data_IF_675911849435
#
_entry.id   IF_675911849435
#
_cell.length_a   1.000
_cell.length_b   1.000
_cell.length_c   1.000
_cell.angle_alpha   90.00
_cell.angle_beta   90.00
_cell.angle_gamma   90.00
#
_symmetry.space_group_name_H-M   'P 1'
#
loop_
_entity.id
_entity.type
_entity.pdbx_description
1 polymer ?
#
# COMPACT_ATOMS: atom_id res chain seq x y z
N UNK A 1 60.40 6.07 18.36
CA UNK A 1 59.62 7.35 18.65
C UNK A 1 59.20 7.27 17.13
N UNK A 2 57.56 6.68 16.81
CA UNK A 2 56.51 6.31 15.62
C UNK A 2 57.13 7.16 14.17
N UNK A 3 57.62 7.39 13.77
CA UNK A 3 57.44 7.42 12.58
C UNK A 3 56.60 6.97 11.54
N UNK A 4 55.28 7.30 11.46
CA UNK A 4 53.98 7.01 10.49
C UNK A 4 54.28 7.62 9.24
N UNK A 5 54.30 6.80 8.45
CA UNK A 5 53.82 6.41 6.89
C UNK A 5 52.60 7.43 7.22
N UNK A 6 52.44 8.57 6.33
CA UNK A 6 51.33 9.46 5.65
C UNK A 6 50.66 8.30 4.90
N UNK A 7 49.54 8.12 4.92
CA UNK A 7 49.16 7.64 3.34
C UNK A 7 48.78 8.32 2.60
N UNK A 8 49.48 8.44 1.36
CA UNK A 8 48.21 9.55 -0.02
C UNK A 8 47.35 9.02 -0.10
N UNK A 9 46.60 9.65 -0.15
CA UNK A 9 44.77 9.21 -0.32
C UNK A 9 44.95 9.21 -2.16
N UNK A 10 44.46 8.25 -2.30
CA UNK A 10 44.33 8.08 -3.96
C UNK A 10 43.11 9.43 -4.40
N UNK A 11 43.20 10.54 -5.17
CA UNK A 11 42.46 11.62 -5.45
C UNK A 11 40.71 10.97 -6.11
N UNK A 12 40.02 11.45 -5.30
CA UNK A 12 38.37 11.32 -4.99
C UNK A 12 38.56 11.88 -6.92
N UNK A 13 36.93 11.26 -6.88
CA UNK A 13 36.30 11.42 -7.86
C UNK A 13 35.83 13.30 -7.86
N UNK A 14 35.97 14.49 -8.11
CA UNK A 14 35.95 15.76 -8.54
C UNK A 14 34.74 16.04 -9.44
N UNK A 15 34.45 15.11 -10.21
CA UNK A 15 33.33 15.59 -11.45
C UNK A 15 32.37 14.36 -11.55
N UNK A 16 31.14 14.90 -11.76
CA UNK A 16 29.59 14.22 -12.06
C UNK A 16 29.03 13.32 -11.02
N UNK A 17 29.76 14.16 -10.00
CA UNK A 17 28.81 13.98 -8.80
C UNK A 17 27.46 13.82 -8.65
N UNK A 18 26.64 14.78 -9.21
CA UNK A 18 25.62 15.04 -9.38
C UNK A 18 24.98 14.14 -10.38
N UNK A 19 25.22 13.86 -11.16
CA UNK A 19 24.73 12.87 -12.45
C UNK A 19 24.49 11.82 -11.99
N UNK A 20 26.04 10.89 -11.07
CA UNK A 20 26.01 9.78 -10.23
C UNK A 20 24.76 9.47 -8.93
N UNK A 21 24.81 10.29 -8.53
CA UNK A 21 23.84 10.34 -7.69
C UNK A 21 22.20 10.34 -7.90
N UNK A 22 21.68 11.35 -9.12
CA UNK A 22 20.95 11.39 -9.55
C UNK A 22 20.15 9.98 -10.18
N UNK A 23 21.14 9.12 -11.30
CA UNK A 23 21.35 7.75 -11.46
C UNK A 23 20.73 6.71 -10.31
N UNK A 24 21.56 6.57 -9.61
CA UNK A 24 21.33 6.08 -7.94
C UNK A 24 19.80 6.17 -7.72
N UNK A 25 19.39 7.28 -7.40
CA UNK A 25 18.25 7.62 -6.48
C UNK A 25 16.84 7.61 -7.80
N UNK A 26 17.00 7.83 -8.67
CA UNK A 26 16.14 7.20 -9.58
C UNK A 26 15.69 5.72 -9.69
N UNK A 27 16.95 5.03 -9.98
CA UNK A 27 16.96 3.59 -9.44
C UNK A 27 16.13 3.61 -8.29
N UNK A 28 16.67 3.98 -6.85
CA UNK A 28 16.07 3.79 -6.10
C UNK A 28 14.43 4.14 -5.69
N UNK A 29 13.79 5.36 -6.17
CA UNK A 29 13.03 5.67 -6.59
C UNK A 29 11.59 5.11 -7.08
N UNK A 30 12.10 4.37 -8.14
CA UNK A 30 11.76 3.19 -8.79
C UNK A 30 11.26 1.93 -8.45
N UNK A 31 12.02 1.71 -7.43
CA UNK A 31 11.86 0.36 -6.80
C UNK A 31 10.97 0.42 -5.68
N UNK A 32 11.61 1.78 -4.87
CA UNK A 32 10.36 1.91 -3.60
C UNK A 32 8.97 2.26 -4.41
N UNK A 33 8.64 2.58 -5.35
CA UNK A 33 6.83 2.67 -5.91
C UNK A 33 7.08 2.01 -6.38
N UNK A 34 7.45 0.67 -6.62
CA UNK A 34 6.76 -0.51 -7.40
C UNK A 34 6.62 -1.07 -6.25
N UNK A 35 7.52 -1.26 -5.12
CA UNK A 35 7.57 -2.04 -3.91
C UNK A 35 6.09 -1.56 -3.11
N UNK A 36 6.03 -0.06 -3.01
CA UNK A 36 4.85 0.88 -2.98
C UNK A 36 3.16 0.24 -3.54
N UNK A 37 3.45 0.05 -4.76
CA UNK A 37 1.94 -0.09 -5.39
C UNK A 37 2.04 -1.50 -5.06
N UNK A 38 3.22 -2.93 -5.10
CA UNK A 38 2.65 -4.27 -4.41
C UNK A 38 2.17 -4.46 -3.20
N UNK A 39 2.74 -3.34 -2.22
CA UNK A 39 2.10 -3.83 -1.09
C UNK A 39 0.95 -3.05 -0.65
N UNK A 40 0.18 -2.40 -1.44
CA UNK A 40 -1.30 -1.33 -1.75
C UNK A 40 -1.75 -2.59 -2.16
N UNK A 41 -1.64 -2.72 -3.29
CA UNK A 41 -2.41 -4.19 -4.17
C UNK A 41 -2.56 -5.14 -2.89
N UNK A 42 -2.01 -5.74 -2.45
CA UNK A 42 -1.56 -6.97 -1.35
C UNK A 42 -2.45 -6.46 -0.46
N UNK A 43 -2.22 -5.72 0.63
CA UNK A 43 -2.85 -5.67 1.35
C UNK A 43 -4.27 -5.01 1.87
N UNK A 44 -4.47 -3.68 1.05
CA UNK A 44 -5.81 -3.42 0.54
C UNK A 44 -6.66 -3.68 -0.28
N UNK A 45 -6.13 -3.80 -1.74
CA UNK A 45 -7.13 -3.86 -2.64
C UNK A 45 -7.50 -5.35 -2.82
N UNK A 46 -6.46 -6.74 -1.93
CA UNK A 46 -7.11 -7.24 -2.21
C UNK A 46 -7.98 -8.27 -1.06
N UNK A 47 -7.58 -7.75 -0.04
CA UNK A 47 -8.40 -7.97 1.37
C UNK A 47 -9.31 -7.16 1.19
N UNK A 48 -9.56 -5.94 0.71
CA UNK A 48 -10.69 -5.39 0.20
C UNK A 48 -11.79 -6.29 -0.56
N UNK A 49 -11.40 -6.59 -1.77
CA UNK A 49 -11.77 -7.83 -2.80
C UNK A 49 -12.60 -9.16 -1.91
N UNK A 50 -11.89 -9.49 -1.15
CA UNK A 50 -12.24 -10.47 -0.15
C UNK A 50 -12.76 -10.09 0.56
N UNK A 51 -12.99 -9.86 1.52
CA UNK A 51 -14.09 -9.16 2.30
C UNK A 51 -15.49 -8.92 1.56
N UNK A 52 -15.46 -8.03 0.43
CA UNK A 52 -16.46 -7.77 -0.16
C UNK A 52 -17.38 -9.33 -0.76
N UNK A 53 -16.02 -10.23 -1.01
CA UNK A 53 -16.89 -11.65 -2.10
C UNK A 53 -17.49 -12.78 -0.55
N UNK A 54 -16.71 -12.48 0.17
CA UNK A 54 -17.20 -13.40 1.35
C UNK A 54 -18.33 -12.92 1.76
N UNK A 55 -18.32 -11.43 2.14
CA UNK A 55 -20.09 -11.06 2.32
C UNK A 55 -21.22 -10.99 1.65
N UNK A 56 -20.82 -11.38 -0.10
CA UNK A 56 -22.01 -11.58 -0.90
C UNK A 56 -22.12 -13.44 -1.42
N UNK A 57 -20.90 -13.86 -0.68
CA UNK A 57 -21.47 -15.62 -0.47
C UNK A 57 -22.18 -15.96 0.05
N UNK A 58 -22.26 -15.36 1.14
CA UNK A 58 -23.80 -16.36 2.28
C UNK A 58 -24.84 -15.01 2.41
N UNK A 59 -24.92 -13.55 1.73
CA UNK A 59 -25.85 -12.79 2.14
C UNK A 59 -27.17 -12.95 1.31
N UNK A 60 -28.21 -12.88 2.28
CA UNK A 60 -29.51 -13.46 1.90
C UNK A 60 -29.81 -11.77 1.62
N UNK A 61 -30.75 -11.47 0.67
CA UNK A 61 -31.48 -9.98 0.55
C UNK A 61 -32.52 -10.20 1.56
N UNK A 62 -33.21 -10.95 1.38
CA UNK A 62 -35.14 -10.83 2.18
C UNK A 62 -34.55 -10.77 3.21
N UNK A 63 -33.74 -11.52 4.05
CA UNK A 63 -33.33 -11.97 5.78
C UNK A 63 -32.82 -10.51 5.53
N UNK A 64 -31.68 -9.57 5.65
CA UNK A 64 -31.18 -8.59 5.33
C UNK A 64 -32.19 -7.60 5.06
N UNK A 65 -33.49 -7.55 4.30
CA UNK A 65 -34.19 -6.80 4.10
C UNK A 65 -35.26 -6.84 5.45
N UNK A 66 -35.88 -7.89 5.42
CA UNK A 66 -36.53 -7.98 6.47
C UNK A 66 -35.59 -7.66 8.13
N UNK A 67 -34.90 -7.57 8.39
CA UNK A 67 -34.11 -7.46 9.40
C UNK A 67 -34.60 -5.72 9.51
N UNK A 68 -33.99 -4.65 8.18
CA UNK A 68 -33.84 -3.39 8.45
C UNK A 68 -35.65 -2.85 8.61
N UNK A 69 -36.44 -3.54 7.87
CA UNK A 69 -38.36 -3.39 8.19
C UNK A 69 -38.48 -3.81 9.23
N UNK A 70 -38.13 -4.83 9.96
CA UNK A 70 -38.89 -4.48 11.06
C UNK A 70 -37.83 -3.74 12.40
N UNK A 71 -37.07 -2.93 11.95
CA UNK A 71 -36.57 -1.87 12.93
C UNK A 71 -37.10 -0.54 12.49
N UNK A 72 -38.09 -0.91 11.55
CA UNK A 72 -39.20 0.53 11.08
C UNK A 72 -38.28 1.65 10.64
N UNK A 73 -36.68 1.32 9.42
CA UNK A 73 -36.13 2.45 9.27
C UNK A 73 -36.49 2.53 7.84
N UNK A 74 -37.95 1.86 7.13
CA UNK A 74 -38.36 1.62 5.79
C UNK A 74 -39.46 2.78 6.04
N UNK A 75 -39.87 3.80 5.56
CA UNK A 75 -40.93 4.64 4.77
C UNK A 75 -41.89 4.39 3.95
N UNK A 76 -41.40 3.51 3.15
CA UNK A 76 -42.04 2.31 1.91
C UNK A 76 -42.80 1.10 2.17
N UNK A 77 -42.57 0.80 3.51
CA UNK A 77 -42.72 -0.82 3.94
C UNK A 77 -42.87 -1.03 5.60
N UNK A 78 -43.57 -1.28 5.98
CA UNK A 78 -44.38 -1.08 7.47
C UNK A 78 -43.70 -2.53 7.85
N UNK A 79 -43.06 -2.74 9.49
CA UNK A 79 -42.76 -4.03 9.75
C UNK A 79 -43.65 -5.21 9.77
N UNK A 80 -42.94 -6.34 9.52
CA UNK A 80 -43.68 -7.25 9.26
C UNK A 80 -44.04 -7.92 10.83
N UNK A 81 -45.26 -7.51 11.65
CA UNK A 81 -45.92 -7.52 12.76
C UNK A 81 -46.70 -8.80 12.26
#
# INVERSE_FOLDING_TARGET
>A
MAGGEVSKTTKPQLRGLLAGQIKWNIIIAATMAAAAAIAQKVFVNDQRKKDYAAFYRTYDIEKSFNQIRNKGLFDSCEPDN
#
